data_IF_017953185377
#
_entry.id   IF_017953185377
#
_cell.length_a   1.000
_cell.length_b   1.000
_cell.length_c   1.000
_cell.angle_alpha   90.00
_cell.angle_beta   90.00
_cell.angle_gamma   90.00
#
_symmetry.space_group_name_H-M   'P 1'
#
loop_
_entity.id
_entity.type
_entity.pdbx_description
1 polymer ?
#
# COMPACT_ATOMS: atom_id res chain seq x y z
N UNK A 1 -21.70 -0.23 2.25
CA UNK A 1 -21.10 0.25 3.76
C UNK A 1 -20.26 0.85 3.47
N UNK A 2 -19.99 2.10 4.45
CA UNK A 2 -19.03 2.84 4.93
C UNK A 2 -18.22 2.27 5.81
N UNK A 3 -17.09 2.50 4.70
CA UNK A 3 -15.59 2.12 5.61
C UNK A 3 -14.83 3.66 5.99
N UNK A 4 -15.48 4.10 7.02
CA UNK A 4 -14.97 5.37 7.64
C UNK A 4 -15.05 5.73 9.12
N UNK A 5 -14.74 4.60 9.84
CA UNK A 5 -14.14 4.64 11.03
C UNK A 5 -12.73 4.73 11.38
N UNK A 6 -12.07 5.55 11.94
CA UNK A 6 -10.50 4.98 12.66
C UNK A 6 -10.80 4.21 13.65
N UNK A 7 -9.96 3.24 13.38
CA UNK A 7 -10.05 1.92 14.14
C UNK A 7 -9.47 2.11 15.50
N UNK A 8 -10.12 1.95 16.51
CA UNK A 8 -9.48 1.86 18.27
C UNK A 8 -9.27 0.41 18.20
N UNK A 9 -7.70 0.68 18.51
CA UNK A 9 -7.18 -0.85 18.84
C UNK A 9 -8.09 -1.79 19.95
N UNK A 10 -8.76 -0.81 20.38
CA UNK A 10 -9.60 -1.70 21.59
C UNK A 10 -10.76 -2.53 21.26
N UNK A 11 -11.60 -2.04 19.52
CA UNK A 11 -12.83 -2.07 19.06
C UNK A 11 -13.31 -3.84 18.83
N UNK A 12 -11.87 -4.64 18.98
CA UNK A 12 -11.88 -6.26 18.99
C UNK A 12 -12.27 -6.40 20.30
N UNK A 13 -11.81 -5.93 21.29
CA UNK A 13 -11.85 -5.98 23.19
C UNK A 13 -13.27 -5.54 23.28
N UNK A 14 -13.86 -4.36 22.82
CA UNK A 14 -15.22 -3.85 23.07
C UNK A 14 -16.19 -4.22 22.33
N UNK A 15 -15.83 -4.90 21.07
CA UNK A 15 -16.88 -5.66 20.21
C UNK A 15 -16.88 -6.99 20.47
N UNK A 16 -18.54 -7.34 21.57
CA UNK A 16 -18.88 -8.30 22.13
C UNK A 16 -18.84 -9.54 21.13
N UNK A 17 -19.56 -9.22 19.91
CA UNK A 17 -19.65 -9.78 18.82
C UNK A 17 -18.07 -10.66 18.50
N UNK A 18 -17.39 -9.33 17.86
CA UNK A 18 -15.99 -10.21 17.14
C UNK A 18 -15.32 -10.78 18.05
N UNK A 19 -15.31 -10.63 19.06
CA UNK A 19 -14.71 -11.29 20.30
C UNK A 19 -15.65 -12.72 20.83
N UNK A 20 -16.79 -12.75 20.33
CA UNK A 20 -17.41 -14.08 20.89
C UNK A 20 -17.73 -15.16 19.27
N UNK A 21 -17.57 -14.43 18.53
CA UNK A 21 -16.98 -14.87 16.82
C UNK A 21 -15.49 -15.66 17.16
N UNK A 22 -14.47 -14.47 17.35
CA UNK A 22 -13.61 -15.31 17.72
C UNK A 22 -13.40 -16.33 18.58
N UNK A 23 -13.87 -16.55 19.61
CA UNK A 23 -13.92 -17.50 21.15
C UNK A 23 -14.36 -18.70 20.53
N UNK A 24 -16.02 -18.63 19.33
CA UNK A 24 -16.10 -19.45 18.61
C UNK A 24 -15.56 -20.77 17.92
N UNK A 25 -14.66 -20.13 16.63
CA UNK A 25 -13.86 -20.76 16.29
C UNK A 25 -12.88 -21.13 16.86
N UNK A 26 -11.85 -20.53 17.93
CA UNK A 26 -11.25 -21.23 19.10
C UNK A 26 -11.78 -22.83 19.42
N UNK A 27 -12.89 -22.48 19.77
CA UNK A 27 -13.68 -23.38 20.80
C UNK A 27 -13.86 -24.85 19.85
N UNK A 28 -14.07 -24.48 18.37
CA UNK A 28 -14.53 -25.75 17.12
C UNK A 28 -12.77 -25.91 17.08
N UNK A 29 -11.67 -25.42 17.20
CA UNK A 29 -10.49 -26.19 17.31
C UNK A 29 -10.00 -26.99 17.59
N UNK A 30 -10.11 -26.19 19.60
CA UNK A 30 -10.03 -27.46 20.69
C UNK A 30 -10.93 -28.38 20.24
N UNK A 31 -12.36 -28.29 20.25
CA UNK A 31 -13.35 -29.33 20.28
C UNK A 31 -13.18 -30.73 19.15
N UNK A 32 -12.33 -29.83 17.78
CA UNK A 32 -11.99 -31.50 16.88
C UNK A 32 -10.71 -31.89 17.39
N UNK A 33 -9.55 -31.13 17.72
CA UNK A 33 -8.21 -31.95 18.54
C UNK A 33 -8.78 -33.03 19.60
N UNK A 34 -9.83 -32.38 20.81
CA UNK A 34 -10.00 -33.54 21.97
C UNK A 34 -11.12 -34.26 21.12
N UNK A 35 -11.52 -34.62 19.36
CA UNK A 35 -12.26 -35.62 18.93
C UNK A 35 -14.03 -35.62 19.95
N UNK A 36 -13.98 -34.23 19.94
CA UNK A 36 -15.54 -33.91 20.62
C UNK A 36 -16.41 -33.14 19.46
N UNK A 37 -17.39 -34.39 19.41
CA UNK A 37 -18.63 -34.26 18.46
C UNK A 37 -18.78 -32.60 18.62
N UNK A 38 -19.10 -31.52 17.98
CA UNK A 38 -18.99 -30.01 18.42
C UNK A 38 -19.63 -29.85 16.60
N UNK A 39 -21.05 -29.81 16.55
CA UNK A 39 -21.91 -29.59 15.42
C UNK A 39 -22.41 -28.30 15.71
N UNK A 40 -21.88 -27.42 15.74
CA UNK A 40 -21.99 -25.75 15.71
C UNK A 40 -21.58 -25.05 14.23
N UNK A 41 -22.19 -24.63 13.08
CA UNK A 41 -21.69 -23.43 11.98
C UNK A 41 -22.20 -22.33 13.02
N UNK A 42 -20.83 -21.81 13.44
CA UNK A 42 -20.88 -20.86 14.30
C UNK A 42 -21.38 -19.33 13.80
N UNK A 43 -21.75 -19.15 12.52
CA UNK A 43 -22.36 -17.79 12.05
C UNK A 43 -23.70 -18.27 12.24
N UNK A 44 -24.48 -19.31 11.93
CA UNK A 44 -25.83 -19.66 12.17
C UNK A 44 -25.75 -19.82 13.62
N UNK A 45 -25.03 -20.13 14.71
CA UNK A 45 -25.14 -20.29 16.19
C UNK A 45 -24.98 -19.08 17.14
N UNK A 46 -24.18 -18.03 16.57
CA UNK A 46 -23.99 -16.68 17.43
C UNK A 46 -25.64 -15.74 16.48
N UNK A 47 -26.34 -16.48 15.32
CA UNK A 47 -27.42 -15.80 14.91
C UNK A 47 -28.87 -16.59 15.64
N UNK A 48 -28.60 -17.28 16.35
CA UNK A 48 -30.38 -17.94 16.23
C UNK A 48 -30.07 -18.20 17.81
N UNK A 49 -28.90 -18.84 18.30
CA UNK A 49 -28.57 -18.92 20.36
C UNK A 49 -29.50 -18.38 21.12
N UNK A 50 -29.70 -16.86 20.59
CA UNK A 50 -29.82 -15.54 21.61
C UNK A 50 -31.14 -15.09 21.23
N UNK A 51 -31.84 -15.29 20.20
CA UNK A 51 -33.15 -14.31 19.61
C UNK A 51 -32.77 -13.30 19.11
N UNK A 52 -31.82 -12.87 18.48
CA UNK A 52 -31.62 -11.49 17.94
C UNK A 52 -30.44 -10.76 18.69
N UNK A 53 -30.46 -11.18 20.36
CA UNK A 53 -29.79 -10.37 21.31
C UNK A 53 -28.17 -10.91 21.46
N UNK A 54 -27.04 -9.74 21.01
CA UNK A 54 -25.71 -10.70 21.37
C UNK A 54 -25.41 -10.86 22.85
N UNK A 55 -25.31 -12.01 22.80
CA UNK A 55 -24.58 -12.34 24.16
C UNK A 55 -23.40 -11.65 24.64
N UNK A 56 -22.96 -11.61 25.92
CA UNK A 56 -21.47 -10.92 26.72
C UNK A 56 -20.62 -12.14 26.06
N UNK A 57 -19.43 -11.37 26.04
CA UNK A 57 -18.50 -12.37 26.15
C UNK A 57 -18.48 -13.20 27.60
N UNK A 58 -18.78 -12.75 28.43
CA UNK A 58 -18.68 -13.81 29.67
C UNK A 58 -20.00 -14.64 29.65
N UNK A 59 -20.91 -14.87 28.72
CA UNK A 59 -22.11 -15.29 29.20
C UNK A 59 -21.55 -16.44 27.94
N UNK A 60 -20.69 -15.81 26.67
CA UNK A 60 -20.18 -16.82 25.98
C UNK A 60 -19.64 -17.85 26.52
N UNK A 61 -18.34 -17.46 27.16
CA UNK A 61 -17.52 -18.27 27.50
C UNK A 61 -18.44 -18.98 28.89
N UNK A 62 -19.22 -18.80 29.63
CA UNK A 62 -19.86 -19.62 30.65
C UNK A 62 -20.62 -20.65 30.08
N UNK A 63 -21.20 -20.45 28.66
CA UNK A 63 -21.55 -21.56 27.62
C UNK A 63 -20.37 -22.54 27.76
N UNK A 64 -19.64 -21.83 26.61
CA UNK A 64 -17.96 -22.96 26.23
C UNK A 64 -17.89 -23.83 27.67
N UNK A 65 -18.12 -23.38 29.01
CA UNK A 65 -17.66 -24.05 30.10
C UNK A 65 -18.75 -25.12 30.21
N UNK A 66 -20.04 -24.76 30.03
CA UNK A 66 -21.10 -25.93 30.19
C UNK A 66 -20.94 -26.75 29.11
N UNK A 67 -20.05 -26.07 28.00
CA UNK A 67 -19.68 -27.90 26.93
C UNK A 67 -18.78 -28.69 27.33
N UNK A 68 -18.04 -28.49 28.15
CA UNK A 68 -16.82 -29.54 28.91
C UNK A 68 -15.79 -28.55 28.53
N UNK A 69 -15.77 -27.36 27.61
CA UNK A 69 -14.13 -27.11 27.05
C UNK A 69 -13.67 -25.76 28.08
N UNK A 70 -12.50 -25.92 27.72
CA UNK A 70 -11.65 -24.94 28.60
C UNK A 70 -11.74 -23.43 28.31
N UNK A 71 -12.77 -22.87 28.56
CA UNK A 71 -13.23 -21.65 28.37
C UNK A 71 -11.89 -20.53 28.73
N UNK A 72 -11.37 -20.67 29.62
CA UNK A 72 -10.08 -19.50 30.21
C UNK A 72 -9.12 -20.07 29.06
N UNK A 73 -8.88 -21.31 28.58
CA UNK A 73 -7.49 -21.42 27.62
C UNK A 73 -7.89 -21.14 26.49
N UNK A 74 -9.54 -21.42 25.67
CA UNK A 74 -10.03 -20.49 24.46
C UNK A 74 -9.47 -19.26 24.66
N UNK A 75 -10.33 -18.33 25.82
CA UNK A 75 -10.18 -16.89 25.95
C UNK A 75 -9.19 -15.99 25.58
N UNK A 76 -7.92 -17.00 26.56
CA UNK A 76 -6.45 -16.96 26.85
C UNK A 76 -5.40 -16.81 25.07
N UNK A 77 -5.84 -17.87 24.63
CA UNK A 77 -5.53 -17.71 23.36
C UNK A 77 -5.83 -17.27 21.91
N UNK A 78 -7.18 -16.73 22.52
CA UNK A 78 -7.93 -15.59 21.57
C UNK A 78 -7.32 -14.09 21.47
N UNK A 79 -7.29 -14.25 23.33
CA UNK A 79 -7.21 -12.58 23.90
C UNK A 79 -5.08 -12.46 22.65
N UNK A 80 -4.54 -13.57 22.99
CA UNK A 80 -2.86 -13.20 22.93
C UNK A 80 -2.80 -13.35 21.17
N UNK A 81 -3.48 -13.98 20.89
CA UNK A 81 -3.68 -14.06 18.88
C UNK A 81 -3.90 -12.21 18.49
N UNK A 82 -5.35 -11.71 19.02
CA UNK A 82 -5.71 -10.88 19.23
C UNK A 82 -4.48 -9.54 18.98
N UNK A 83 -4.44 -9.77 20.22
CA UNK A 83 -2.93 -8.83 20.89
C UNK A 83 -1.57 -8.88 19.92
N UNK A 84 -1.44 -10.26 19.47
CA UNK A 84 -0.40 -10.36 18.13
C UNK A 84 -0.65 -9.92 16.53
N UNK A 85 -2.36 -9.19 16.72
CA UNK A 85 -2.45 -8.40 15.29
C UNK A 85 -1.81 -6.97 15.24
N UNK A 86 -0.85 -6.95 14.40
CA UNK A 86 0.29 -5.64 15.11
C UNK A 86 -0.58 -4.28 14.12
N UNK A 87 -0.53 -3.23 15.19
CA UNK A 87 -0.76 -2.07 14.76
C UNK A 87 -0.52 -1.62 13.03
N UNK A 88 0.97 -2.20 12.67
CA UNK A 88 1.57 -2.00 10.99
C UNK A 88 0.48 -3.38 10.02
N UNK A 89 -0.45 -4.42 10.51
CA UNK A 89 -1.51 -4.86 9.65
C UNK A 89 -2.75 -4.09 9.40
N UNK A 90 -3.40 -3.03 10.54
CA UNK A 90 -4.16 -2.77 10.20
C UNK A 90 -3.76 -0.91 9.96
N UNK A 91 -3.01 -0.56 9.70
CA UNK A 91 -2.28 -0.04 8.17
C UNK A 91 -2.55 0.04 6.79
N UNK A 92 -2.55 -1.75 6.75
CA UNK A 92 -2.31 -2.57 5.82
C UNK A 92 -3.70 -2.64 5.15
N UNK A 93 -4.66 -2.43 5.88
CA UNK A 93 -6.10 -2.54 5.83
C UNK A 93 -6.55 -1.31 5.21
N UNK A 94 -6.45 -0.10 5.66
CA UNK A 94 -6.62 1.15 5.42
C UNK A 94 -5.98 1.29 3.93
N UNK A 95 -4.99 0.83 3.83
CA UNK A 95 -4.14 0.87 2.42
C UNK A 95 -4.57 -0.06 1.30
N UNK A 96 -4.80 -0.73 1.89
CA UNK A 96 -5.95 -1.68 0.52
C UNK A 96 -6.79 -1.47 0.10
N UNK A 97 -7.74 -0.89 1.34
CA UNK A 97 -9.11 -0.54 1.05
C UNK A 97 -8.95 1.19 0.54
N UNK A 98 -7.62 1.77 -0.46
CA UNK A 98 -7.58 2.87 -0.03
C UNK A 98 -7.52 2.80 -1.82
N UNK A 99 -6.17 1.75 -1.82
CA UNK A 99 -6.02 1.50 -3.25
C UNK A 99 -7.06 0.73 -3.98
N UNK A 100 -7.75 -0.25 -3.52
CA UNK A 100 -9.47 -0.53 -4.03
C UNK A 100 -9.85 0.61 -4.59
N UNK A 101 -10.64 1.37 -3.78
CA UNK A 101 -11.13 2.45 -4.16
C UNK A 101 -10.65 3.25 -4.86
N UNK A 102 -9.34 3.59 -5.37
CA UNK A 102 -8.63 4.53 -6.23
C UNK A 102 -8.68 3.58 -7.82
N UNK A 103 -8.42 2.24 -7.45
CA UNK A 103 -8.53 1.12 -8.58
C UNK A 103 -10.14 1.13 -9.01
N UNK A 104 -11.13 0.99 -8.23
CA UNK A 104 -12.19 1.38 -8.69
C UNK A 104 -12.60 2.38 -9.45
N UNK A 105 -12.10 3.32 -8.89
CA UNK A 105 -12.54 4.83 -9.46
C UNK A 105 -11.82 4.94 -10.94
N UNK A 106 -10.57 4.93 -10.98
CA UNK A 106 -9.86 5.44 -11.76
C UNK A 106 -9.44 4.03 -13.17
N UNK A 107 -9.95 2.67 -12.84
CA UNK A 107 -9.81 2.02 -13.71
C UNK A 107 -11.47 1.45 -14.27
N UNK A 108 -12.69 1.62 -13.63
CA UNK A 108 -13.49 1.19 -13.30
C UNK A 108 -13.37 -0.19 -13.98
N UNK A 109 -12.89 -0.95 -12.44
CA UNK A 109 -12.84 -2.38 -12.67
C UNK A 109 -14.78 -2.54 -11.54
N UNK A 110 -15.28 -3.25 -11.58
CA UNK A 110 -16.29 -3.81 -10.64
C UNK A 110 -15.47 -4.74 -10.07
N UNK A 111 -15.84 -4.27 -8.80
CA UNK A 111 -15.88 -5.34 -7.45
C UNK A 111 -15.86 -6.97 -7.71
N UNK A 112 -16.89 -7.36 -8.86
CA UNK A 112 -17.06 -8.72 -9.01
C UNK A 112 -15.81 -9.29 -9.83
N UNK A 113 -15.85 -8.26 -10.18
CA UNK A 113 -14.08 -8.66 -11.38
C UNK A 113 -13.04 -9.05 -10.58
N UNK A 114 -12.90 -8.53 -9.60
CA UNK A 114 -12.05 -8.68 -8.70
C UNK A 114 -11.96 -9.87 -7.56
N UNK A 115 -12.88 -10.12 -7.04
CA UNK A 115 -13.55 -11.17 -6.36
C UNK A 115 -13.38 -12.60 -6.69
N UNK A 116 -13.86 -12.42 -8.78
CA UNK A 116 -13.83 -13.80 -9.67
C UNK A 116 -12.31 -14.26 -9.98
N UNK A 117 -11.44 -12.83 -9.93
CA UNK A 117 -10.45 -13.18 -10.64
C UNK A 117 -9.17 -13.52 -9.80
N UNK A 118 -9.10 -12.75 -8.76
CA UNK A 118 -8.40 -12.70 -7.53
C UNK A 118 -8.57 -13.06 -6.23
N UNK A 119 -7.74 -14.41 -5.81
CA UNK A 119 -8.42 -14.72 -4.17
C UNK A 119 -7.63 -13.78 -3.46
N UNK A 120 -8.44 -14.04 -2.64
CA UNK A 120 -7.96 -13.29 -1.29
C UNK A 120 -6.61 -13.37 -1.17
N UNK A 121 -5.89 -14.39 -0.60
CA UNK A 121 -3.98 -14.09 -0.76
C UNK A 121 -3.07 -13.30 -2.16
N UNK A 122 -4.11 -13.60 -3.26
CA UNK A 122 -2.80 -13.12 -4.30
C UNK A 122 -3.61 -11.23 -4.11
N UNK A 123 -4.43 -10.75 -3.61
CA UNK A 123 -4.99 -9.01 -3.16
C UNK A 123 -3.82 -9.28 -2.40
N UNK A 124 -3.70 -9.56 -1.14
CA UNK A 124 -2.70 -10.04 -0.03
C UNK A 124 -1.37 -9.25 -0.30
N UNK A 125 -0.89 -10.24 -1.51
CA UNK A 125 0.31 -10.43 -2.18
C UNK A 125 0.39 -9.00 -3.07
N UNK A 126 -0.45 -8.87 -3.63
CA UNK A 126 -0.33 -7.78 -4.63
C UNK A 126 -0.40 -5.93 -3.89
N UNK A 127 -0.74 -5.97 -2.75
CA UNK A 127 -0.88 -5.42 -1.70
C UNK A 127 0.52 -5.02 -0.84
N UNK A 128 1.39 -6.24 -1.04
CA UNK A 128 2.35 -5.89 -0.09
C UNK A 128 3.41 -5.49 -1.36
N UNK A 129 3.62 -6.25 -2.53
CA UNK A 129 4.39 -5.50 -3.42
C UNK A 129 4.04 -4.46 -4.02
N UNK A 130 3.01 -3.63 -4.08
CA UNK A 130 2.37 -2.54 -4.13
C UNK A 130 3.02 -1.70 -2.46
N UNK A 131 3.02 -2.01 -1.99
CA UNK A 131 3.17 -1.29 -0.35
C UNK A 131 5.02 -1.36 -1.09
N UNK A 132 5.93 -2.30 -0.69
CA UNK A 132 7.36 -2.43 -1.09
C UNK A 132 8.13 -1.17 -1.91
N UNK A 133 6.69 -1.29 -3.44
CA UNK A 133 7.11 -0.74 -4.65
C UNK A 133 7.08 0.93 -4.55
N UNK A 134 6.14 1.12 -3.31
CA UNK A 134 5.25 2.58 -3.21
C UNK A 134 6.34 3.69 -2.70
N UNK A 135 7.75 2.64 -1.60
CA UNK A 135 8.62 3.97 -1.48
C UNK A 135 9.46 3.72 -2.48
N UNK A 136 10.02 2.97 -3.22
CA UNK A 136 10.76 3.29 -4.33
C UNK A 136 10.41 3.52 -5.12
N UNK A 137 8.74 3.96 -5.28
CA UNK A 137 8.07 4.67 -6.46
C UNK A 137 7.99 5.78 -6.08
N UNK A 138 7.74 6.33 -4.89
CA UNK A 138 7.62 7.65 -4.34
C UNK A 138 9.07 8.02 -4.28
N UNK A 139 10.11 7.59 -3.76
CA UNK A 139 11.60 8.16 -4.01
C UNK A 139 12.33 8.03 -5.62
N UNK A 140 11.64 7.64 -6.24
CA UNK A 140 11.37 7.77 -7.97
C UNK A 140 10.79 9.34 -8.37
N UNK A 141 9.65 9.56 -8.29
CA UNK A 141 8.99 10.45 -8.34
C UNK A 141 9.49 11.74 -7.65
N UNK A 142 9.71 11.61 -6.64
CA UNK A 142 10.53 12.51 -6.06
C UNK A 142 11.73 13.10 -6.39
N UNK A 143 13.13 12.14 -7.34
CA UNK A 143 13.69 12.05 -7.87
C UNK A 143 13.65 12.91 -9.30
N UNK A 144 12.45 12.53 -9.65
CA UNK A 144 12.04 13.09 -11.15
C UNK A 144 11.72 14.42 -10.83
N UNK A 145 10.72 14.89 -9.74
CA UNK A 145 10.38 16.16 -9.27
C UNK A 145 11.35 17.24 -9.18
N UNK A 146 12.26 16.52 -8.18
CA UNK A 146 13.71 17.24 -7.98
C UNK A 146 14.34 17.66 -9.35
N UNK A 147 14.43 16.35 -10.15
CA UNK A 147 15.17 16.88 -11.17
C UNK A 147 14.43 17.93 -12.10
N UNK A 148 13.37 17.68 -12.07
CA UNK A 148 12.24 18.80 -13.18
C UNK A 148 12.40 20.02 -12.71
N UNK A 149 12.52 20.42 -11.05
CA UNK A 149 12.40 21.62 -10.46
C UNK A 149 13.72 22.14 -10.82
N UNK A 150 15.17 21.06 -10.66
CA UNK A 150 16.32 22.09 -11.20
C UNK A 150 16.58 22.67 -11.77
N UNK A 151 16.82 23.73 -12.06
CA UNK A 151 16.95 25.11 -12.90
C UNK A 151 18.14 24.62 -13.94
N UNK A 152 19.23 23.86 -13.37
CA UNK A 152 20.03 23.50 -14.49
C UNK A 152 19.92 22.42 -15.50
N UNK A 153 19.13 21.66 -14.90
CA UNK A 153 18.57 20.62 -15.67
C UNK A 153 17.50 21.24 -17.12
N UNK A 154 16.54 22.51 -16.40
CA UNK A 154 15.84 23.25 -16.96
C UNK A 154 16.85 23.72 -18.73
N UNK A 155 17.88 24.44 -17.77
CA UNK A 155 18.38 25.18 -18.82
C UNK A 155 19.69 24.33 -19.71
N UNK A 156 20.27 22.96 -19.01
CA UNK A 156 20.42 21.98 -20.11
C UNK A 156 19.47 21.52 -21.38
N UNK A 157 18.21 21.55 -21.24
CA UNK A 157 17.07 21.58 -21.92
C UNK A 157 17.13 22.18 -22.86
N UNK A 158 17.30 23.58 -22.83
CA UNK A 158 17.45 25.09 -23.50
C UNK A 158 18.53 24.78 -24.09
N UNK A 159 19.66 24.36 -23.65
CA UNK A 159 21.16 24.39 -24.61
C UNK A 159 20.82 23.23 -25.34
N UNK A 160 20.53 22.15 -25.19
CA UNK A 160 20.30 21.41 -26.44
C UNK A 160 19.09 21.55 -27.50
N UNK A 161 18.29 22.47 -27.45
CA UNK A 161 17.24 23.11 -28.68
C UNK A 161 18.83 23.76 -28.92
N UNK A 162 19.10 25.00 -28.70
CA UNK A 162 20.11 25.62 -29.23
C UNK A 162 20.94 24.58 -29.84
N UNK A 163 21.37 24.13 -29.68
CA UNK A 163 22.42 23.06 -30.13
C UNK A 163 21.84 22.30 -30.93
N UNK A 164 20.75 21.89 -31.19
CA UNK A 164 20.02 21.37 -32.38
C UNK A 164 20.11 22.03 -33.63
N UNK A 165 19.42 23.15 -33.39
CA UNK A 165 18.89 24.72 -34.39
C UNK A 165 20.62 24.98 -34.93
N UNK A 166 21.62 24.85 -33.85
CA UNK A 166 23.47 25.25 -34.71
C UNK A 166 23.43 23.90 -35.14
N UNK A 167 23.43 22.77 -35.25
CA UNK A 167 23.29 21.30 -35.70
C UNK A 167 22.89 21.74 -37.42
N UNK A 168 21.59 22.42 -37.60
CA UNK A 168 20.76 22.63 -39.02
C UNK A 168 21.93 23.76 -39.27
N UNK A 169 22.19 24.50 -38.74
CA UNK A 169 22.66 25.97 -39.34
C UNK A 169 24.62 26.03 -38.83
N UNK A 170 25.33 25.62 -39.15
CA UNK A 170 26.58 25.22 -38.51
C UNK A 170 27.55 26.78 -38.87
N UNK A 171 26.65 27.55 -39.54
CA UNK A 171 27.88 28.58 -39.57
C UNK A 171 27.69 30.00 -38.13
N UNK A 172 26.50 29.26 -37.57
CA UNK A 172 26.16 30.48 -36.23
C UNK A 172 27.55 30.22 -35.38
N UNK A 173 28.22 28.73 -35.01
CA UNK A 173 29.34 28.76 -34.35
C UNK A 173 30.35 28.44 -35.13
N UNK A 174 31.31 28.95 -34.43
CA UNK A 174 33.01 28.51 -35.22
C UNK A 174 32.89 27.24 -34.44
N UNK A 175 32.74 26.82 -33.57
CA UNK A 175 33.10 26.28 -32.56
C UNK A 175 32.56 25.53 -31.26
N UNK A 176 32.54 24.51 -30.53
CA UNK A 176 32.02 24.32 -29.43
C UNK A 176 32.00 25.16 -28.25
N UNK A 177 33.43 25.60 -28.37
CA UNK A 177 34.18 26.53 -27.24
C UNK A 177 33.27 27.64 -27.20
N UNK A 178 33.12 28.18 -28.72
CA UNK A 178 32.17 29.64 -29.06
C UNK A 178 31.11 29.32 -28.78
N UNK A 179 29.99 28.58 -29.00
CA UNK A 179 28.66 27.62 -28.39
C UNK A 179 28.73 27.70 -26.86
N UNK A 180 29.55 27.12 -26.31
CA UNK A 180 29.66 27.17 -25.05
C UNK A 180 29.75 28.29 -24.32
N UNK A 181 30.84 29.24 -24.59
CA UNK A 181 30.73 30.83 -24.29
C UNK A 181 29.56 31.40 -24.32
N UNK A 182 28.80 31.10 -25.51
CA UNK A 182 27.51 32.12 -26.19
C UNK A 182 26.11 31.36 -25.20
N UNK A 183 26.33 30.34 -24.53
CA UNK A 183 25.64 29.60 -23.70
C UNK A 183 25.74 29.88 -22.61
N UNK A 184 26.63 29.95 -21.89
CA UNK A 184 27.44 30.32 -20.79
C UNK A 184 26.36 31.67 -19.99
N UNK A 185 26.74 33.01 -21.13
CA UNK A 185 25.90 34.03 -21.52
C UNK A 185 24.56 34.77 -21.11
N UNK A 186 23.89 33.16 -21.93
CA UNK A 186 22.64 33.39 -21.92
C UNK A 186 21.76 32.82 -20.47
N UNK A 187 22.59 31.88 -20.02
CA UNK A 187 21.80 30.84 -19.02
C UNK A 187 22.71 31.12 -17.55
N UNK A 188 22.07 31.82 -16.46
CA UNK A 188 23.00 32.42 -15.43
C UNK A 188 22.53 31.12 -14.34
N UNK A 189 22.24 30.45 -14.71
CA UNK A 189 22.29 28.98 -13.90
C UNK A 189 23.63 27.91 -14.68
N UNK A 190 24.03 28.45 -15.71
CA UNK A 190 24.97 27.39 -16.31
C UNK A 190 26.46 28.39 -15.36
N UNK A 191 27.51 27.54 -14.89
CA UNK A 191 28.67 28.31 -14.13
C UNK A 191 29.97 27.76 -14.87
N UNK A 192 30.06 26.92 -15.74
CA UNK A 192 30.87 25.92 -16.21
C UNK A 192 31.27 25.79 -18.02
N UNK A 193 31.77 26.88 -18.66
CA UNK A 193 31.81 26.29 -20.02
C UNK A 193 32.11 25.14 -20.42
N UNK A 194 33.32 24.15 -19.67
CA UNK A 194 33.74 23.12 -19.58
C UNK A 194 32.82 21.95 -19.87
N UNK A 195 31.42 21.96 -19.07
CA UNK A 195 30.08 20.92 -18.74
C UNK A 195 29.46 21.31 -19.57
N UNK A 196 29.65 22.25 -20.53
CA UNK A 196 28.79 22.67 -21.56
C UNK A 196 29.35 21.95 -22.75
N UNK A 197 30.52 22.30 -23.34
CA UNK A 197 31.12 21.62 -23.95
C UNK A 197 31.12 20.46 -23.80
N UNK A 198 31.32 19.19 -22.82
CA UNK A 198 31.37 18.12 -22.14
C UNK A 198 29.96 17.44 -22.84
N UNK A 199 28.60 18.15 -22.36
CA UNK A 199 27.34 18.22 -23.30
C UNK A 199 27.81 17.80 -24.50
N UNK A 200 27.97 18.69 -25.24
CA UNK A 200 27.94 19.03 -26.64
C UNK A 200 29.09 17.57 -27.29
N UNK A 201 30.08 17.35 -26.55
CA UNK A 201 30.66 15.77 -26.62
C UNK A 201 29.75 14.58 -26.99
N UNK A 202 29.21 14.62 -25.69
CA UNK A 202 27.93 13.82 -25.56
C UNK A 202 27.09 13.27 -26.37
N UNK A 203 26.49 14.45 -26.65
CA UNK A 203 25.38 14.36 -27.72
C UNK A 203 25.72 14.14 -29.43
N UNK A 204 26.93 14.80 -29.41
CA UNK A 204 27.78 14.61 -30.98
C UNK A 204 27.79 12.90 -30.97
N UNK A 205 28.26 11.61 -30.03
CA UNK A 205 28.74 10.62 -29.81
C UNK A 205 27.08 9.41 -30.25
N UNK A 206 25.41 10.68 -29.92
CA UNK A 206 24.47 10.08 -30.15
C UNK A 206 23.96 10.03 -31.54
N UNK A 207 24.33 11.12 -31.94
CA UNK A 207 24.03 11.18 -33.22
C UNK A 207 24.77 9.92 -34.55
#
# INVERSE_FOLDING_TARGET
MSWTKPYDENILLQNDTAMCVALSLEALVQAHLKGIEYDLDPATYVANFFGGIQPSVGEFLNFLTAKGLDAEAIYKAVTERVQMIRPDQIQNQEKAATFFRLFQTEWHVLQEHIEKYIDEDSIYFLLELAVADAASTKARLNAIKMHAANPKQRDKGLVRECWDDWQKLPERYAGKAEFARDMLAKFETLKSQPVIEGWCRAWERKT
#
